data_IF_614261113316
#
_entry.id   IF_614261113316
#
_cell.length_a   1.000
_cell.length_b   1.000
_cell.length_c   1.000
_cell.angle_alpha   90.00
_cell.angle_beta   90.00
_cell.angle_gamma   90.00
#
_symmetry.space_group_name_H-M   'P 1'
#
loop_
_entity.id
_entity.type
_entity.pdbx_description
1 polymer ?
#
# COMPACT_ATOMS: atom_id res chain seq x y z
N UNK A 1 13.65 -12.43 16.58
CA UNK A 1 13.99 -12.70 14.71
C UNK A 1 13.23 -12.16 13.94
N UNK A 2 13.89 -12.05 12.74
CA UNK A 2 13.12 -11.48 11.71
C UNK A 2 12.87 -12.78 10.37
N UNK A 3 12.25 -12.74 10.09
CA UNK A 3 12.02 -14.16 8.88
C UNK A 3 12.26 -13.37 7.13
N UNK A 4 13.13 -13.61 6.48
CA UNK A 4 12.90 -12.89 5.42
C UNK A 4 13.16 -13.93 4.09
N UNK A 5 13.10 -13.42 2.89
CA UNK A 5 13.45 -14.77 1.83
C UNK A 5 14.36 -13.50 0.91
N UNK A 6 15.18 -14.18 0.96
CA UNK A 6 16.11 -13.28 0.00
C UNK A 6 16.36 -14.01 -1.69
N UNK A 7 16.28 -13.56 -2.70
CA UNK A 7 16.66 -14.13 -4.08
C UNK A 7 17.89 -13.38 -4.52
N UNK A 8 18.77 -14.07 -5.36
CA UNK A 8 19.87 -14.07 -5.77
C UNK A 8 20.07 -14.52 -7.54
N UNK A 9 20.80 -13.54 -8.06
CA UNK A 9 21.28 -14.78 -9.39
C UNK A 9 21.96 -15.52 -9.28
N UNK A 10 22.23 -16.67 -9.51
CA UNK A 10 23.19 -17.38 -9.35
C UNK A 10 24.50 -17.71 -10.08
N UNK A 11 24.12 -17.32 -11.38
CA UNK A 11 25.42 -16.70 -12.74
C UNK A 11 25.84 -15.53 -12.38
N UNK A 12 25.58 -14.19 -11.34
CA UNK A 12 25.99 -13.46 -11.44
C UNK A 12 27.29 -13.54 -9.98
N UNK A 13 28.84 -13.97 -10.41
CA UNK A 13 29.93 -14.00 -9.40
C UNK A 13 30.28 -12.51 -8.41
N UNK A 14 30.37 -11.16 -8.96
CA UNK A 14 30.29 -9.98 -8.93
C UNK A 14 29.34 -9.46 -8.61
N UNK A 15 28.73 -9.03 -7.33
CA UNK A 15 27.63 -8.97 -6.63
C UNK A 15 27.73 -7.21 -6.23
N UNK A 16 28.98 -6.71 -7.01
CA UNK A 16 29.45 -5.35 -6.46
C UNK A 16 28.63 -4.12 -7.13
N UNK A 17 28.97 -4.44 -8.36
CA UNK A 17 27.48 -3.90 -9.50
C UNK A 17 26.04 -3.87 -9.29
N UNK A 18 25.87 -5.21 -8.48
CA UNK A 18 24.47 -5.92 -8.83
C UNK A 18 23.64 -5.10 -7.87
N UNK A 19 22.29 -4.28 -7.74
CA UNK A 19 21.57 -3.27 -6.88
C UNK A 19 20.97 -4.52 -6.30
N UNK A 20 20.78 -4.06 -4.71
CA UNK A 20 20.15 -4.70 -3.84
C UNK A 20 18.65 -3.88 -3.45
N UNK A 21 17.45 -4.49 -3.85
CA UNK A 21 16.20 -4.10 -3.59
C UNK A 21 15.85 -4.88 -1.93
N UNK A 22 15.78 -3.77 -1.26
CA UNK A 22 15.07 -4.01 0.09
C UNK A 22 13.67 -3.93 0.11
N UNK A 23 12.73 -4.91 0.28
CA UNK A 23 11.34 -4.44 0.10
C UNK A 23 10.30 -5.04 1.57
N UNK A 24 9.26 -4.29 1.34
CA UNK A 24 8.39 -4.43 2.60
C UNK A 24 6.72 -4.20 2.03
N UNK A 25 6.25 -4.71 2.31
CA UNK A 25 4.69 -4.58 2.61
C UNK A 25 4.22 -3.61 3.90
N UNK A 26 3.23 -3.08 4.27
CA UNK A 26 2.33 -1.83 4.87
C UNK A 26 2.01 -3.05 6.31
N UNK A 27 0.46 -2.25 5.95
CA UNK A 27 -0.17 -2.32 7.15
C UNK A 27 -0.45 -1.43 8.12
N UNK A 28 0.48 -1.01 9.19
CA UNK A 28 1.52 -2.01 9.48
C UNK A 28 1.26 -3.40 10.02
N UNK A 29 2.06 -4.50 10.23
CA UNK A 29 1.28 -5.52 10.46
C UNK A 29 1.46 -6.48 9.44
N UNK A 30 1.19 -6.22 7.99
CA UNK A 30 1.30 -7.11 7.26
C UNK A 30 2.57 -8.27 7.16
N UNK A 31 2.70 -9.54 6.53
CA UNK A 31 3.69 -9.98 5.82
C UNK A 31 3.96 -9.32 4.50
N UNK A 32 5.25 -9.43 4.31
CA UNK A 32 5.92 -8.98 2.72
C UNK A 32 5.11 -9.84 1.68
N UNK A 33 4.19 -10.41 1.52
CA UNK A 33 3.82 -11.51 1.14
C UNK A 33 3.19 -11.45 -0.31
N UNK A 34 2.39 -10.03 -0.31
CA UNK A 34 2.02 -9.34 -1.46
C UNK A 34 3.46 -8.79 -2.61
N UNK A 35 3.99 -8.12 -1.91
CA UNK A 35 5.59 -7.75 -2.55
C UNK A 35 6.13 -9.31 -3.29
N UNK A 36 6.31 -9.93 -2.74
CA UNK A 36 6.71 -11.51 -2.78
C UNK A 36 6.32 -12.37 -3.99
N UNK A 37 4.94 -12.61 -3.84
CA UNK A 37 4.02 -13.19 -4.91
C UNK A 37 2.82 -12.05 -5.68
N UNK A 38 3.41 -11.82 -5.58
CA UNK A 38 2.06 -10.87 -7.00
C UNK A 38 2.71 -9.65 -7.14
N UNK A 39 3.65 -8.82 -6.83
CA UNK A 39 4.44 -7.84 -7.95
C UNK A 39 6.16 -8.14 -7.96
N UNK A 40 7.05 -8.03 -7.29
CA UNK A 40 8.45 -7.97 -7.67
C UNK A 40 9.13 -8.92 -7.39
N UNK A 41 8.49 -10.18 -6.70
CA UNK A 41 9.13 -11.62 -6.50
C UNK A 41 9.20 -12.92 -7.64
N UNK A 42 9.98 -13.40 -7.83
CA UNK A 42 10.25 -14.56 -8.81
C UNK A 42 8.99 -15.28 -9.62
N UNK A 43 7.90 -15.38 -8.40
CA UNK A 43 6.59 -15.86 -8.49
C UNK A 43 5.72 -15.02 -8.17
N UNK A 44 4.76 -15.10 -9.28
CA UNK A 44 3.09 -14.16 -8.76
C UNK A 44 2.21 -15.33 -8.68
N UNK A 45 1.59 -14.91 -7.86
CA UNK A 45 0.12 -15.74 -7.50
C UNK A 45 -0.47 -16.05 -8.84
N UNK A 46 -1.08 -17.32 -9.22
CA UNK A 46 -1.76 -17.63 -10.81
C UNK A 46 -3.26 -16.79 -10.08
N UNK A 47 -3.83 -15.88 -11.48
CA UNK A 47 -4.59 -15.35 -11.58
C UNK A 47 -5.31 -15.31 -12.61
N UNK A 48 -6.37 -15.14 -12.93
CA UNK A 48 -6.77 -15.27 -14.73
C UNK A 48 -6.74 -13.23 -15.06
N UNK A 49 -7.09 -13.19 -16.14
CA UNK A 49 -7.25 -11.87 -16.91
C UNK A 49 -7.58 -10.59 -15.94
N UNK A 50 -8.11 -10.61 -15.24
CA UNK A 50 -9.46 -9.57 -14.15
C UNK A 50 -8.46 -9.89 -12.87
N UNK A 51 -7.33 -10.38 -12.50
CA UNK A 51 -7.37 -10.73 -11.60
C UNK A 51 -7.50 -11.37 -10.73
N UNK A 52 -8.26 -11.72 -10.62
CA UNK A 52 -9.36 -13.47 -9.54
C UNK A 52 -8.39 -14.56 -9.16
N UNK A 53 -8.19 -15.02 -8.35
CA UNK A 53 -7.16 -15.95 -8.22
C UNK A 53 -8.16 -17.50 -8.61
N UNK A 54 -6.64 -18.24 -9.45
CA UNK A 54 -7.53 -19.55 -9.91
C UNK A 54 -7.29 -20.66 -8.67
N UNK A 55 -8.24 -21.72 -8.92
CA UNK A 55 -7.99 -23.03 -8.22
C UNK A 55 -7.15 -23.94 -9.17
N UNK A 56 -6.04 -24.86 -8.16
CA UNK A 56 -5.67 -24.28 -7.28
C UNK A 56 -5.15 -23.42 -6.90
N UNK A 57 -5.29 -23.16 -6.01
CA UNK A 57 -4.27 -21.90 -5.20
C UNK A 57 -2.97 -22.30 -5.28
N UNK A 58 -1.91 -21.18 -6.56
CA UNK A 58 -0.19 -21.50 -5.91
C UNK A 58 0.36 -20.36 -6.78
N UNK A 59 1.62 -20.33 -7.22
CA UNK A 59 2.39 -19.50 -7.83
C UNK A 59 2.63 -20.04 -9.05
N UNK A 60 2.95 -19.02 -10.33
CA UNK A 60 3.51 -19.22 -11.51
C UNK A 60 4.82 -18.52 -11.40
N UNK A 61 5.51 -18.84 -12.35
CA UNK A 61 6.61 -17.67 -13.14
C UNK A 61 5.96 -16.24 -13.11
N UNK A 62 6.88 -15.46 -12.66
CA UNK A 62 6.50 -13.71 -12.54
C UNK A 62 7.73 -13.33 -13.84
N UNK A 63 6.52 -13.05 -14.98
CA UNK A 63 7.44 -12.58 -16.43
C UNK A 63 8.09 -11.23 -16.17
N UNK A 64 7.39 -10.39 -14.77
CA UNK A 64 7.99 -8.91 -14.39
C UNK A 64 8.61 -8.71 -13.48
N UNK A 65 9.65 -9.92 -12.69
CA UNK A 65 10.31 -9.99 -11.82
C UNK A 65 11.81 -8.83 -12.10
N UNK A 66 11.66 -8.32 -10.88
CA UNK A 66 12.80 -7.74 -10.91
C UNK A 66 14.17 -8.34 -10.51
N UNK A 67 14.11 -9.80 -10.14
CA UNK A 67 15.45 -10.50 -10.42
C UNK A 67 16.18 -9.98 -11.43
N UNK A 68 15.91 -9.90 -12.89
CA UNK A 68 16.30 -9.81 -14.02
C UNK A 68 17.62 -8.45 -13.74
N UNK A 69 17.37 -7.61 -12.97
CA UNK A 69 17.64 -6.50 -12.65
C UNK A 69 18.58 -6.28 -11.16
N UNK A 70 17.91 -6.65 -10.43
CA UNK A 70 18.49 -6.56 -8.80
C UNK A 70 18.25 -7.97 -7.96
N UNK A 71 19.27 -7.97 -7.20
CA UNK A 71 18.67 -9.07 -5.98
C UNK A 71 17.53 -8.02 -5.16
N UNK A 72 16.60 -9.49 -4.66
CA UNK A 72 15.82 -8.79 -4.15
C UNK A 72 15.53 -9.56 -2.49
N UNK A 73 15.47 -8.67 -1.35
CA UNK A 73 15.04 -9.33 -0.27
C UNK A 73 13.70 -8.95 0.40
N UNK A 74 12.57 -9.71 0.47
CA UNK A 74 11.68 -9.84 1.36
C UNK A 74 11.58 -9.51 2.85
N UNK A 75 11.23 -8.74 3.71
CA UNK A 75 11.83 -8.70 5.14
C UNK A 75 10.11 -8.36 5.70
N UNK A 76 10.03 -9.13 6.78
CA UNK A 76 8.67 -9.55 7.36
C UNK A 76 9.36 -8.99 8.68
N UNK A 77 7.95 -7.79 9.15
CA UNK A 77 9.11 -7.10 10.38
C UNK A 77 8.23 -7.89 11.74
N UNK A 78 8.30 -7.50 12.47
CA UNK A 78 8.29 -8.21 13.89
C UNK A 78 6.72 -8.89 13.62
N UNK A 79 6.43 -9.76 13.93
CA UNK A 79 5.05 -10.40 14.74
C UNK A 79 4.24 -10.58 12.92
N UNK A 80 5.43 -10.57 11.56
CA UNK A 80 4.62 -11.08 10.13
C UNK A 80 5.44 -12.20 10.05
N UNK A 81 4.55 -12.81 9.13
CA UNK A 81 5.01 -14.60 8.74
C UNK A 81 5.47 -14.80 9.73
N UNK A 82 6.66 -15.24 9.55
CA UNK A 82 6.86 -16.45 10.65
C UNK A 82 8.13 -15.07 11.58
N UNK A 83 8.57 -13.93 11.67
CA UNK A 83 8.89 -13.19 12.20
C UNK A 83 8.13 -13.32 13.85
N UNK A 84 9.35 -13.20 15.15
CA UNK A 84 8.31 -13.78 15.99
C UNK A 84 9.65 -12.60 17.35
N UNK A 85 9.16 -12.19 18.49
CA UNK A 85 9.95 -11.86 19.56
C UNK A 85 10.52 -13.10 20.60
N UNK A 86 11.58 -12.90 20.59
CA UNK A 86 12.31 -14.53 21.56
C UNK A 86 12.28 -14.28 22.93
N UNK A 87 11.83 -15.21 23.31
CA UNK A 87 12.29 -15.21 25.02
C UNK A 87 13.70 -14.68 25.36
N UNK A 88 14.08 -14.41 26.68
CA UNK A 88 14.94 -13.43 26.79
C UNK A 88 15.92 -14.44 27.25
N UNK A 89 16.83 -14.88 27.67
CA UNK A 89 18.24 -15.67 28.42
C UNK A 89 17.48 -16.52 29.43
N UNK A 90 16.80 -15.91 30.22
CA UNK A 90 15.60 -16.25 30.96
C UNK A 90 14.52 -17.15 30.71
N UNK A 91 14.10 -17.32 29.71
CA UNK A 91 13.31 -18.30 28.90
C UNK A 91 12.04 -17.46 28.36
N UNK A 92 11.31 -16.29 29.50
CA UNK A 92 10.31 -15.02 28.96
C UNK A 92 10.25 -14.57 28.30
N UNK A 93 9.08 -14.69 27.74
CA UNK A 93 8.43 -13.75 26.76
C UNK A 93 8.70 -12.27 27.34
N UNK A 94 8.97 -11.62 26.49
CA UNK A 94 9.21 -9.94 26.96
C UNK A 94 8.00 -9.45 26.72
N UNK A 95 7.20 -8.63 28.02
CA UNK A 95 5.96 -8.45 28.11
C UNK A 95 5.36 -7.40 26.98
N UNK A 96 3.63 -7.98 26.83
CA UNK A 96 3.36 -7.09 25.63
C UNK A 96 3.49 -5.19 25.51
N UNK A 97 3.70 -4.61 26.65
CA UNK A 97 3.94 -3.21 27.00
C UNK A 97 5.12 -3.06 26.54
N UNK A 98 6.16 -3.85 26.70
CA UNK A 98 7.40 -3.58 26.50
C UNK A 98 7.83 -3.99 24.90
N UNK A 99 7.32 -5.05 24.51
CA UNK A 99 7.14 -5.33 23.07
C UNK A 99 6.46 -4.09 21.93
N UNK A 100 5.33 -3.52 22.45
CA UNK A 100 4.51 -2.17 22.30
C UNK A 100 5.84 -1.23 22.26
N UNK A 101 6.64 -0.56 23.76
CA UNK A 101 7.58 0.10 23.46
C UNK A 101 8.62 0.19 22.21
N UNK A 102 8.97 -1.05 22.43
CA UNK A 102 10.41 -1.94 21.45
C UNK A 102 10.18 -1.61 19.96
N UNK A 103 9.36 -2.44 19.29
CA UNK A 103 8.31 -2.54 17.89
C UNK A 103 7.71 -1.82 17.62
N UNK A 104 6.11 -1.90 18.26
CA UNK A 104 5.34 -1.24 17.63
C UNK A 104 5.31 0.28 17.27
N UNK A 105 5.19 1.17 16.50
CA UNK A 105 5.30 1.98 16.15
C UNK A 105 6.55 2.79 14.97
N UNK A 106 5.86 3.75 14.38
CA UNK A 106 6.79 4.37 13.27
C UNK A 106 8.27 4.66 13.55
N UNK A 107 8.58 5.37 14.74
CA UNK A 107 10.05 5.26 14.91
C UNK A 107 10.96 3.83 15.57
N UNK A 108 10.05 3.08 16.38
CA UNK A 108 10.42 2.06 16.77
C UNK A 108 10.76 1.41 15.52
N UNK A 109 9.71 1.18 14.85
CA UNK A 109 9.80 0.17 13.36
C UNK A 109 11.45 0.54 12.59
N UNK A 110 11.31 1.86 12.31
CA UNK A 110 12.65 2.57 11.44
C UNK A 110 13.60 2.27 12.24
N UNK A 111 13.63 2.47 13.77
CA UNK A 111 14.95 2.05 13.88
C UNK A 111 15.64 0.68 14.37
N UNK A 112 15.00 -0.44 14.56
CA UNK A 112 15.16 -1.46 15.00
C UNK A 112 15.34 -2.31 12.98
N UNK A 113 14.72 -1.89 12.13
CA UNK A 113 14.79 -1.95 10.84
C UNK A 113 16.08 -1.43 10.10
N UNK A 114 16.41 -0.40 10.64
CA UNK A 114 17.98 0.19 10.37
C UNK A 114 19.11 -0.66 10.49
N UNK A 115 18.72 -1.11 11.73
CA UNK A 115 19.91 -2.22 12.72
C UNK A 115 20.23 -3.50 12.11
N UNK A 116 19.24 -4.20 11.47
CA UNK A 116 18.41 -5.13 10.56
C UNK A 116 19.36 -5.25 9.42
N UNK A 117 18.68 -3.79 8.89
CA UNK A 117 19.54 -3.74 7.25
C UNK A 117 20.83 -3.46 7.65
N UNK A 118 22.09 -2.94 8.06
CA UNK A 118 23.28 -2.62 8.30
C UNK A 118 23.66 -4.50 8.56
N UNK A 119 23.00 -4.99 9.42
CA UNK A 119 23.20 -6.23 9.66
C UNK A 119 23.35 -7.38 8.44
N UNK A 120 22.13 -7.31 7.75
CA UNK A 120 22.06 -7.94 6.47
C UNK A 120 22.94 -7.60 5.57
N UNK A 121 23.38 -6.38 5.14
CA UNK A 121 24.50 -5.86 3.92
C UNK A 121 25.44 -6.26 4.62
N UNK A 122 26.19 -6.44 5.61
CA UNK A 122 27.35 -6.82 6.45
C UNK A 122 27.65 -8.54 5.85
N UNK A 123 26.48 -9.44 6.57
CA UNK A 123 26.33 -11.02 6.57
C UNK A 123 26.31 -10.96 5.39
N UNK A 124 25.79 -10.07 4.40
CA UNK A 124 25.63 -10.70 2.83
C UNK A 124 27.06 -9.71 1.81
N UNK A 125 27.74 -9.11 2.55
CA UNK A 125 28.72 -8.54 1.97
C UNK A 125 28.46 -7.59 0.47
N UNK A 126 27.30 -6.62 0.58
CA UNK A 126 26.67 -6.23 0.01
C UNK A 126 26.14 -5.01 0.22
N UNK A 127 28.17 -3.84 0.76
CA UNK A 127 28.14 -2.54 1.27
C UNK A 127 28.54 -2.19 -0.47
N UNK A 128 29.15 -2.62 -1.20
CA UNK A 128 29.58 -2.14 -2.87
C UNK A 128 28.47 -2.01 -3.35
N UNK A 129 27.12 -3.12 -3.21
CA UNK A 129 25.94 -2.96 -3.94
C UNK A 129 25.10 -1.27 -4.18
N UNK A 130 24.61 -1.00 -4.87
CA UNK A 130 23.73 0.16 -4.86
C UNK A 130 22.48 -0.48 -4.51
N UNK A 131 21.90 0.79 -3.72
CA UNK A 131 20.94 -0.07 -2.44
C UNK A 131 19.51 0.83 -2.68
N UNK A 132 18.79 0.41 -2.59
CA UNK A 132 17.06 0.30 -3.11
C UNK A 132 16.50 0.10 -2.00
N UNK A 133 15.19 1.05 -1.63
CA UNK A 133 14.38 0.72 -1.11
C UNK A 133 12.94 0.36 -1.50
N UNK A 134 12.41 -0.50 -1.57
CA UNK A 134 10.79 -0.41 -1.88
C UNK A 134 9.68 -0.44 -1.08
N UNK A 135 8.75 0.06 -0.59
CA UNK A 135 7.76 -0.31 0.37
C UNK A 135 6.40 0.21 -0.17
N UNK A 136 5.48 -0.65 0.06
CA UNK A 136 3.90 -0.48 -0.54
C UNK A 136 2.72 -0.39 0.81
N UNK A 137 2.35 0.82 0.95
CA UNK A 137 1.07 0.99 1.87
C UNK A 137 1.90 1.41 2.76
N UNK A 138 1.82 1.14 4.20
CA UNK A 138 2.54 1.71 5.25
C UNK A 138 4.00 1.28 5.12
N UNK A 139 4.47 0.37 4.09
CA UNK A 139 5.59 0.07 3.81
C UNK A 139 6.03 1.69 3.15
N UNK A 140 5.29 2.38 2.57
CA UNK A 140 6.11 3.81 2.01
C UNK A 140 6.62 4.29 3.27
N UNK A 141 5.79 4.67 4.65
CA UNK A 141 6.04 5.40 5.69
C UNK A 141 7.16 4.99 6.04
N UNK A 142 7.55 2.91 6.21
CA UNK A 142 8.33 2.79 6.75
C UNK A 142 10.21 2.83 5.62
N UNK A 143 9.57 3.13 4.32
CA UNK A 143 11.01 3.18 3.70
C UNK A 143 11.40 4.25 3.67
N UNK A 144 10.80 5.31 4.05
CA UNK A 144 11.06 7.49 3.23
C UNK A 144 11.45 7.58 5.16
N UNK A 145 11.24 6.57 6.64
CA UNK A 145 11.92 7.24 7.98
C UNK A 145 13.56 6.12 7.49
N UNK A 146 13.31 5.15 7.19
CA UNK A 146 14.67 4.42 6.61
C UNK A 146 15.38 4.73 5.95
N UNK A 147 15.35 5.89 4.91
CA UNK A 147 16.08 6.82 4.06
C UNK A 147 16.86 7.13 4.81
N UNK A 148 16.35 8.43 5.74
CA UNK A 148 17.37 8.92 6.39
C UNK A 148 18.12 8.38 7.26
N UNK A 149 17.51 7.48 8.35
CA UNK A 149 18.09 6.59 9.43
C UNK A 149 19.26 5.94 9.16
N UNK A 150 18.97 5.22 7.78
CA UNK A 150 20.20 4.70 6.94
C UNK A 150 21.95 5.34 6.88
N UNK A 151 20.87 6.00 6.43
CA UNK A 151 22.44 7.69 5.87
C UNK A 151 22.82 8.01 7.19
N UNK A 152 21.96 8.65 8.49
CA UNK A 152 22.55 9.55 9.35
C UNK A 152 22.90 8.31 10.53
N UNK A 153 22.84 7.40 10.51
CA UNK A 153 22.68 6.10 11.80
C UNK A 153 23.68 4.68 11.26
N UNK A 154 23.47 4.79 9.86
CA UNK A 154 24.01 3.39 9.61
C UNK A 154 25.79 3.79 8.37
N UNK A 155 25.58 5.06 7.57
CA UNK A 155 26.36 5.75 6.89
C UNK A 155 26.24 4.98 5.74
N UNK A 156 24.71 4.74 5.57
CA UNK A 156 24.51 3.69 4.45
C UNK A 156 23.54 4.53 3.45
N UNK A 157 24.21 5.12 2.12
CA UNK A 157 23.42 5.91 1.61
C UNK A 157 22.90 5.00 0.17
N UNK A 158 21.67 5.69 0.13
CA UNK A 158 20.85 4.85 -0.89
C UNK A 158 21.13 5.53 -2.19
N UNK A 159 20.66 4.46 -3.44
CA UNK A 159 20.35 5.46 -4.71
C UNK A 159 18.73 5.34 -5.13
N UNK A 160 18.31 4.79 -4.28
CA UNK A 160 16.61 4.80 -4.82
C UNK A 160 15.93 4.49 -3.81
N UNK A 161 14.79 4.96 -3.66
CA UNK A 161 13.11 4.89 -2.68
C UNK A 161 12.07 4.42 -3.72
N UNK A 162 11.63 3.74 -3.62
CA UNK A 162 9.93 3.43 -4.39
C UNK A 162 9.14 3.47 -3.26
N UNK A 163 8.06 4.48 -3.39
CA UNK A 163 6.68 4.26 -2.86
C UNK A 163 5.36 3.71 -3.69
N UNK A 164 4.68 2.91 -3.26
CA UNK A 164 3.29 2.55 -3.92
C UNK A 164 2.63 2.40 -3.07
N UNK A 165 1.91 3.12 -3.44
CA UNK A 165 0.13 3.37 -2.81
C UNK A 165 0.44 3.64 -1.47
N UNK A 166 1.38 4.99 -1.20
CA UNK A 166 2.00 5.71 -0.45
C UNK A 166 0.99 6.38 0.53
N UNK A 167 0.77 6.29 2.26
CA UNK A 167 0.45 7.14 2.83
C UNK A 167 0.56 7.98 2.94
N UNK A 168 0.39 8.61 3.94
CA UNK A 168 0.31 10.35 4.02
C UNK A 168 2.07 10.67 4.65
N UNK A 169 2.73 9.78 4.98
CA UNK A 169 3.86 10.02 5.70
C UNK A 169 4.31 10.90 6.69
N UNK A 170 3.15 10.76 7.28
CA UNK A 170 3.09 12.34 8.46
C UNK A 170 2.81 13.45 8.14
N UNK A 171 2.19 13.57 7.00
CA UNK A 171 1.63 14.96 6.14
C UNK A 171 0.25 15.25 6.65
N UNK A 172 -0.69 15.43 7.46
CA UNK A 172 -2.16 15.63 7.59
C UNK A 172 -2.96 16.38 6.34
N UNK A 173 -3.29 15.56 5.86
CA UNK A 173 -3.95 16.51 4.98
C UNK A 173 -6.29 16.33 5.52
N UNK A 174 -6.38 17.62 5.75
CA UNK A 174 -7.42 17.58 6.58
C UNK A 174 -8.62 18.52 5.84
N UNK A 175 -9.89 18.04 6.06
CA UNK A 175 -11.11 19.51 5.03
C UNK A 175 -11.24 19.02 3.73
N UNK A 176 -11.24 20.22 3.47
CA UNK A 176 -11.36 20.33 1.62
C UNK A 176 -10.82 20.31 0.66
N UNK A 177 -9.09 19.75 1.10
CA UNK A 177 -8.12 18.95 0.33
C UNK A 177 -8.32 17.76 0.27
N UNK A 178 -8.90 17.25 1.31
CA UNK A 178 -9.07 15.96 1.31
C UNK A 178 -10.20 15.56 0.76
N UNK A 179 -11.21 15.82 1.12
CA UNK A 179 -12.02 15.66 0.57
C UNK A 179 -12.34 15.89 -1.19
N UNK A 180 -11.55 17.07 -1.70
CA UNK A 180 -10.95 16.99 -3.10
C UNK A 180 -10.62 15.88 -3.60
N UNK A 181 -9.18 15.68 -2.92
CA UNK A 181 -8.59 14.39 -4.06
C UNK A 181 -8.85 12.97 -3.87
N UNK A 182 -10.14 12.87 -3.21
CA UNK A 182 -10.98 11.80 -3.61
C UNK A 182 -11.68 11.63 -4.83
N UNK A 183 -11.99 12.79 -5.60
CA UNK A 183 -13.19 12.87 -6.80
C UNK A 183 -12.11 11.85 -7.96
N UNK A 184 -10.63 12.49 -8.10
CA UNK A 184 -10.29 11.71 -9.90
C UNK A 184 -10.53 10.00 -9.32
N UNK A 185 -10.02 9.59 -8.16
CA UNK A 185 -9.88 8.29 -7.88
C UNK A 185 -11.88 7.67 -7.77
N UNK A 186 -12.96 8.52 -7.16
CA UNK A 186 -14.09 8.09 -7.79
C UNK A 186 -14.47 8.03 -9.22
N UNK A 187 -14.03 9.27 -9.78
CA UNK A 187 -13.69 9.05 -11.19
C UNK A 187 -13.64 7.59 -12.27
N UNK A 188 -12.27 7.61 -11.67
CA UNK A 188 -11.69 5.94 -12.38
C UNK A 188 -12.45 5.07 -11.86
N UNK A 189 -13.00 4.88 -10.44
CA UNK A 189 -13.76 3.84 -10.34
C UNK A 189 -15.28 3.80 -10.73
N UNK A 190 -15.64 4.79 -10.78
CA UNK A 190 -17.27 5.13 -11.79
C UNK A 190 -17.36 4.53 -12.83
N UNK A 191 -16.17 5.37 -13.78
CA UNK A 191 -15.53 4.57 -14.77
C UNK A 191 -15.41 3.37 -15.28
N UNK A 192 -14.55 2.96 -14.95
CA UNK A 192 -14.26 1.26 -15.10
C UNK A 192 -16.06 0.29 -14.76
N UNK A 193 -16.63 1.00 -13.84
CA UNK A 193 -18.28 0.05 -13.54
C UNK A 193 -19.10 0.37 -14.41
N UNK A 194 -19.22 1.88 -15.38
CA UNK A 194 -19.59 2.14 -16.02
C UNK A 194 -21.03 2.93 -15.91
N UNK A 195 -20.46 3.59 -14.97
CA UNK A 195 -21.80 4.26 -13.91
C UNK A 195 -21.25 5.81 -14.43
N UNK A 196 -20.86 6.44 -15.33
CA UNK A 196 -20.20 7.85 -15.34
C UNK A 196 -21.42 8.00 -16.76
N UNK A 197 -21.96 9.40 -17.33
CA UNK A 197 -22.53 9.88 -18.26
C UNK A 197 -21.83 9.47 -19.39
N UNK A 198 -22.94 9.02 -20.38
CA UNK A 198 -22.39 8.54 -21.80
C UNK A 198 -21.38 9.01 -22.24
N UNK A 199 -21.28 10.75 -22.27
CA UNK A 199 -20.08 11.40 -22.60
C UNK A 199 -18.86 11.65 -22.27
N UNK A 200 -18.93 10.76 -20.84
CA UNK A 200 -17.43 10.58 -20.26
C UNK A 200 -17.13 9.98 -20.31
N UNK A 201 -18.14 8.67 -20.44
CA UNK A 201 -17.89 7.25 -20.37
C UNK A 201 -17.54 6.09 -22.23
N UNK A 202 -17.46 7.48 -23.17
CA UNK A 202 -17.10 7.19 -24.22
C UNK A 202 -15.64 6.95 -24.34
N UNK A 203 -15.07 8.03 -23.47
CA UNK A 203 -13.57 8.92 -23.77
C UNK A 203 -12.69 7.97 -22.95
N UNK A 204 -11.39 7.42 -23.21
CA UNK A 204 -10.67 6.85 -22.69
C UNK A 204 -10.50 7.38 -21.25
N UNK A 205 -10.01 6.82 -20.30
CA UNK A 205 -9.72 7.02 -18.63
C UNK A 205 -9.04 8.17 -18.58
N UNK A 206 -7.54 8.18 -18.79
CA UNK A 206 -6.53 9.18 -19.05
C UNK A 206 -7.27 10.51 -18.89
N UNK A 207 -8.24 10.71 -20.51
CA UNK A 207 -8.91 11.93 -20.74
C UNK A 207 -9.85 12.46 -20.06
N UNK A 208 -10.63 11.01 -19.06
CA UNK A 208 -11.76 11.73 -17.92
C UNK A 208 -11.20 12.35 -16.76
N UNK A 209 -10.09 11.27 -16.41
CA UNK A 209 -9.58 11.83 -15.09
C UNK A 209 -8.88 13.62 -15.24
N UNK A 210 -7.89 13.75 -16.60
CA UNK A 210 -8.07 15.19 -16.81
C UNK A 210 -8.99 16.07 -16.50
N UNK A 211 -9.86 15.94 -17.38
CA UNK A 211 -11.13 16.14 -16.88
C UNK A 211 -11.47 16.93 -15.34
N UNK A 212 -11.90 15.62 -15.09
CA UNK A 212 -12.02 15.74 -13.18
C UNK A 212 -11.00 16.16 -12.40
N UNK A 213 -9.34 16.16 -13.00
CA UNK A 213 -8.47 16.91 -12.20
C UNK A 213 -8.53 18.64 -12.38
N UNK A 214 -8.78 18.80 -13.45
CA UNK A 214 -9.38 20.42 -13.49
C UNK A 214 -10.34 20.86 -12.99
N UNK A 215 -11.55 19.74 -13.23
CA UNK A 215 -12.84 20.47 -12.70
C UNK A 215 -12.51 19.97 -10.66
N UNK A 216 -11.74 19.50 -10.07
CA UNK A 216 -11.25 19.37 -8.73
C UNK A 216 -10.50 20.49 -8.49
N UNK A 217 -9.40 20.79 -9.20
CA UNK A 217 -8.54 22.12 -8.38
C UNK A 217 -9.44 23.43 -8.87
N UNK A 218 -9.68 23.38 -9.93
CA UNK A 218 -10.39 24.78 -10.13
C UNK A 218 -11.69 25.42 -9.78
N UNK A 219 -12.61 23.94 -9.13
CA UNK A 219 -13.90 24.28 -9.18
C UNK A 219 -14.50 23.86 -7.21
N UNK A 220 -14.17 22.37 -7.51
CA UNK A 220 -14.69 21.30 -6.51
C UNK A 220 -13.65 21.90 -5.05
N UNK A 221 -12.73 21.88 -5.35
CA UNK A 221 -11.53 22.49 -4.15
C UNK A 221 -11.78 23.67 -3.48
N UNK A 222 -12.30 24.87 -4.27
CA UNK A 222 -12.78 26.47 -3.75
C UNK A 222 -13.97 26.27 -3.49
N UNK A 223 -14.95 25.12 -3.96
CA UNK A 223 -16.58 25.52 -3.83
C UNK A 223 -16.25 25.01 -1.97
N UNK A 224 -15.54 23.63 -1.75
CA UNK A 224 -15.64 23.06 -0.37
C UNK A 224 -15.01 23.86 0.64
N UNK A 225 -13.90 24.63 0.21
CA UNK A 225 -13.22 26.13 1.35
C UNK A 225 -14.63 27.36 1.13
N UNK A 226 -14.92 27.30 0.43
CA UNK A 226 -16.61 28.61 0.80
C UNK A 226 -17.18 27.62 1.45
N UNK A 227 -17.27 26.77 1.75
CA UNK A 227 -18.81 26.11 2.46
C UNK A 227 -20.08 26.75 2.59
N UNK A 228 -20.17 27.19 3.58
CA UNK A 228 -21.42 27.88 3.91
C UNK A 228 -21.41 29.09 3.12
N UNK A 229 -20.51 29.34 2.54
CA UNK A 229 -20.89 30.75 1.81
C UNK A 229 -20.87 30.61 0.34
N UNK A 230 -21.08 29.23 -0.27
CA UNK A 230 -21.91 28.70 -1.45
C UNK A 230 -23.28 29.67 -1.82
N UNK A 231 -23.47 30.45 -2.57
CA UNK A 231 -24.84 30.42 -3.13
C UNK A 231 -25.88 29.36 -3.54
N UNK A 232 -26.81 29.67 -3.57
CA UNK A 232 -27.87 27.99 -3.61
C UNK A 232 -27.70 27.76 -4.85
N UNK A 233 -27.31 28.33 -6.47
CA UNK A 233 -27.46 28.21 -7.42
C UNK A 233 -25.40 27.77 -7.26
N UNK A 234 -24.60 28.41 -7.05
CA UNK A 234 -23.15 27.55 -7.30
C UNK A 234 -23.14 26.28 -6.25
N UNK A 235 -23.72 26.11 -5.48
CA UNK A 235 -24.13 24.36 -4.56
C UNK A 235 -24.40 23.76 -5.48
N UNK A 236 -25.63 23.75 -6.11
CA UNK A 236 -26.57 23.15 -7.47
C UNK A 236 -25.93 22.89 -8.32
N UNK A 237 -24.89 23.51 -9.06
CA UNK A 237 -23.81 23.07 -10.14
C UNK A 237 -23.13 22.52 -9.74
N UNK A 238 -22.26 22.78 -8.21
CA UNK A 238 -20.86 22.00 -7.95
C UNK A 238 -21.78 20.37 -7.53
N UNK A 239 -22.69 20.32 -7.13
CA UNK A 239 -23.38 19.39 -6.35
C UNK A 239 -23.80 18.61 -7.99
N UNK A 240 -24.16 18.81 -8.83
CA UNK A 240 -24.39 17.91 -10.06
C UNK A 240 -23.12 17.81 -10.63
N UNK A 241 -22.08 18.13 -10.75
CA UNK A 241 -20.89 18.24 -11.03
C UNK A 241 -19.96 17.29 -10.70
N UNK A 242 -19.97 17.17 -9.52
CA UNK A 242 -19.15 16.30 -8.20
C UNK A 242 -20.38 15.23 -8.67
N UNK A 243 -21.39 14.81 -8.52
CA UNK A 243 -22.53 13.73 -8.79
C UNK A 243 -21.81 12.79 -10.28
N UNK A 244 -21.58 13.74 -11.77
CA UNK A 244 -21.66 13.70 -12.65
C UNK A 244 -19.95 13.19 -13.02
N UNK A 245 -18.97 13.34 -12.04
CA UNK A 245 -17.71 12.43 -12.21
C UNK A 245 -17.63 11.73 -11.13
N UNK A 246 -18.83 11.36 -10.01
CA UNK A 246 -18.53 10.16 -9.37
C UNK A 246 -19.46 9.43 -9.49
N UNK A 247 -20.28 9.24 -10.50
CA UNK A 247 -21.15 7.88 -10.57
C UNK A 247 -22.57 8.19 -9.97
N UNK A 248 -22.50 8.91 -9.06
CA UNK A 248 -23.45 8.66 -7.66
C UNK A 248 -24.89 9.47 -8.21
N UNK A 249 -25.37 9.41 -7.12
CA UNK A 249 -26.82 10.31 -7.35
C UNK A 249 -26.54 11.91 -6.44
N UNK A 250 -27.61 12.58 -7.50
CA UNK A 250 -27.07 14.26 -7.09
C UNK A 250 -27.95 13.77 -5.52
N UNK A 251 -28.63 13.28 -5.17
CA UNK A 251 -29.25 13.39 -3.96
C UNK A 251 -27.79 12.74 -3.20
N UNK A 252 -27.53 11.64 -3.28
CA UNK A 252 -26.17 11.04 -2.43
C UNK A 252 -25.14 12.69 -1.96
N UNK A 253 -25.11 12.77 -3.41
CA UNK A 253 -23.76 14.19 -3.12
C UNK A 253 -24.77 15.17 -2.18
N UNK A 254 -25.63 15.38 -2.05
CA UNK A 254 -26.36 16.54 -1.32
C UNK A 254 -26.29 16.01 -0.32
N UNK A 255 -26.53 14.89 0.39
CA UNK A 255 -26.59 14.16 1.60
C UNK A 255 -25.26 14.26 2.52
N UNK A 256 -24.09 13.93 1.68
CA UNK A 256 -22.80 14.24 2.09
C UNK A 256 -22.45 15.44 2.25
N UNK A 257 -23.26 16.60 1.76
CA UNK A 257 -22.58 18.41 1.57
C UNK A 257 -21.57 18.32 1.01
N UNK A 258 -21.75 17.72 -0.25
CA UNK A 258 -20.52 17.96 -0.78
C UNK A 258 -18.90 17.07 -0.52
N UNK A 259 -18.83 16.49 0.65
CA UNK A 259 -17.97 15.71 1.39
C UNK A 259 -18.01 14.18 1.59
N UNK A 260 -17.60 13.64 0.26
CA UNK A 260 -18.00 11.79 0.42
C UNK A 260 -17.40 11.44 0.76
N UNK A 261 -17.75 10.08 1.97
CA UNK A 261 -16.42 9.58 2.61
C UNK A 261 -16.00 8.26 1.59
N UNK A 262 -15.32 7.84 1.74
CA UNK A 262 -14.49 6.87 0.72
C UNK A 262 -15.48 5.95 1.17
N UNK A 263 -15.78 5.11 2.44
CA UNK A 263 -16.70 3.90 2.89
C UNK A 263 -17.88 4.34 2.29
N UNK A 264 -18.49 5.40 2.25
CA UNK A 264 -19.82 5.82 1.73
C UNK A 264 -19.70 5.41 0.45
N UNK A 265 -18.50 5.83 -0.55
CA UNK A 265 -18.55 5.70 -1.92
C UNK A 265 -18.26 4.28 -2.70
N UNK A 266 -17.98 3.31 -1.61
CA UNK A 266 -17.60 1.88 -1.80
C UNK A 266 -18.82 1.18 -1.77
N UNK A 267 -19.34 2.07 -0.71
CA UNK A 267 -21.14 1.05 -0.47
C UNK A 267 -22.06 1.81 -1.58
N UNK A 268 -21.95 2.97 -2.24
CA UNK A 268 -23.29 3.30 -2.50
C UNK A 268 -23.59 3.09 -3.83
N UNK A 269 -22.36 3.46 -4.68
CA UNK A 269 -21.64 3.44 -6.09
C UNK A 269 -22.61 2.72 -7.10
N UNK A 270 -22.50 1.05 -6.44
CA UNK A 270 -22.99 -0.18 -6.98
C UNK A 270 -24.21 -0.95 -6.31
N UNK A 271 -24.71 0.42 -5.53
CA UNK A 271 -25.66 -0.28 -4.60
C UNK A 271 -26.94 -0.66 -5.08
N UNK A 272 -27.23 -0.63 -6.04
CA UNK A 272 -28.85 -0.42 -6.93
C UNK A 272 -28.13 -1.73 -7.67
N UNK A 273 -27.28 -2.16 -7.86
CA UNK A 273 -26.45 -3.77 -8.58
C UNK A 273 -26.51 -4.77 -7.22
N UNK A 274 -26.76 -4.62 -6.21
CA UNK A 274 -26.18 -5.26 -5.33
C UNK A 274 -24.86 -5.71 -4.67
N UNK A 275 -23.74 -5.01 -5.14
CA UNK A 275 -22.65 -4.47 -5.12
C UNK A 275 -21.86 -3.67 -4.21
N UNK A 276 -20.71 -4.09 -3.53
CA UNK A 276 -19.92 -3.08 -2.96
C UNK A 276 -19.22 -2.81 -3.92
N UNK A 277 -18.14 -1.87 -3.63
CA UNK A 277 -16.27 -1.99 -4.19
C UNK A 277 -15.37 -1.95 -4.09
N UNK A 278 -14.32 -2.24 -3.70
CA UNK A 278 -13.14 -2.89 -3.15
C UNK A 278 -12.47 -1.43 -2.64
N UNK A 279 -11.88 -0.83 -1.61
CA UNK A 279 -11.28 -0.22 -1.27
C UNK A 279 -9.08 -0.28 -1.86
N UNK A 280 -8.81 -1.43 -1.54
CA UNK A 280 -7.77 -1.49 -1.79
C UNK A 280 -7.38 -1.78 -3.81
N UNK A 281 -8.31 -2.34 -4.15
CA UNK A 281 -8.65 -2.49 -6.13
C UNK A 281 -10.04 -2.13 -5.86
N UNK A 282 -10.84 -0.91 -6.10
CA UNK A 282 -12.06 -0.89 -6.46
C UNK A 282 -12.55 -1.18 -7.32
N UNK A 283 -12.41 -2.30 -8.50
CA UNK A 283 -12.22 -3.04 -9.42
C UNK A 283 -12.83 -4.17 -9.11
N UNK A 284 -12.76 -5.07 -7.69
CA UNK A 284 -13.15 -5.89 -6.94
C UNK A 284 -14.36 -5.57 -6.72
N UNK A 285 -15.60 -6.19 -6.49
CA UNK A 285 -16.93 -6.45 -5.97
C UNK A 285 -17.10 -7.63 -5.04
N UNK A 286 -17.99 -6.60 -3.91
CA UNK A 286 -18.05 -7.51 -2.96
C UNK A 286 -19.70 -7.45 -2.75
N UNK A 287 -20.76 -8.35 -2.09
CA UNK A 287 -21.42 -8.53 -1.77
C UNK A 287 -21.98 -8.55 -0.49
N UNK A 288 -22.59 -7.79 0.61
CA UNK A 288 -22.77 -7.41 1.86
C UNK A 288 -23.67 -7.98 1.77
N UNK A 289 -24.26 -8.33 3.05
CA UNK A 289 -25.50 -9.42 4.32
C UNK A 289 -26.41 -8.32 4.17
N UNK A 290 -26.61 -6.71 3.54
CA UNK A 290 -27.52 -6.16 3.58
C UNK A 290 -27.23 -4.90 2.73
N UNK A 291 -27.87 -4.78 1.85
CA UNK A 291 -27.72 -2.81 1.09
C UNK A 291 -27.73 -1.83 2.12
N UNK A 292 -28.40 -1.50 2.63
CA UNK A 292 -28.55 -1.01 4.22
C UNK A 292 -27.32 -1.01 4.46
N UNK A 293 -27.16 0.40 4.96
CA UNK A 293 -25.18 0.96 5.75
C UNK A 293 -25.04 2.06 4.88
N UNK A 294 -24.12 2.75 5.33
CA UNK A 294 -22.89 3.75 4.91
C UNK A 294 -21.74 3.17 4.68
N UNK A 295 -21.12 2.03 5.23
CA UNK A 295 -20.06 1.27 4.77
C UNK A 295 -20.12 0.04 4.26
N UNK A 296 -19.02 -1.02 3.48
CA UNK A 296 -19.23 -2.17 3.17
C UNK A 296 -19.20 -3.07 4.46
N UNK A 297 -19.08 -4.21 4.50
CA UNK A 297 -18.99 -5.16 5.97
C UNK A 297 -17.77 -5.86 5.37
N UNK A 298 -17.12 -5.45 5.01
CA UNK A 298 -15.61 -5.52 4.63
C UNK A 298 -15.08 -5.49 3.53
N UNK A 299 -13.33 -5.68 3.19
CA UNK A 299 -13.20 -4.96 1.58
C UNK A 299 -12.83 -6.24 0.62
N UNK A 300 -13.89 -6.01 -0.84
CA UNK A 300 -14.22 -7.21 -1.48
C UNK A 300 -12.83 -7.33 -1.87
N UNK A 301 -11.90 -7.21 -2.21
CA UNK A 301 -10.74 -7.76 -2.77
C UNK A 301 -9.96 -8.81 -1.82
N UNK A 302 -10.19 -8.24 -0.54
CA UNK A 302 -9.54 -9.52 0.49
C UNK A 302 -10.39 -10.47 1.10
N UNK A 303 -11.60 -10.37 0.30
CA UNK A 303 -12.01 -12.01 0.35
C UNK A 303 -11.30 -12.96 -0.78
N UNK A 304 -10.89 -12.05 -2.25
CA UNK A 304 -10.26 -12.90 -2.78
C UNK A 304 -9.28 -13.76 -2.56
N UNK A 305 -8.31 -12.29 -2.09
CA UNK A 305 -7.28 -12.56 -1.98
C UNK A 305 -6.49 -13.51 -0.45
N UNK A 306 -6.77 -13.50 0.57
CA UNK A 306 -6.47 -14.37 1.97
C UNK A 306 -6.58 -15.72 1.77
N UNK A 307 -7.54 -16.26 0.98
CA UNK A 307 -7.77 -17.74 1.00
C UNK A 307 -7.10 -18.38 -0.47
N UNK A 308 -6.50 -17.20 -1.15
CA UNK A 308 -5.49 -17.96 -2.33
C UNK A 308 -4.10 -17.32 -1.95
N UNK A 309 -3.72 -16.54 -1.34
CA UNK A 309 -2.33 -15.94 -0.84
C UNK A 309 -1.86 -17.12 0.29
N UNK A 310 -2.46 -17.27 1.48
CA UNK A 310 -2.47 -17.70 2.43
C UNK A 310 -1.67 -19.32 1.87
N UNK A 311 -2.53 -20.43 1.31
CA UNK A 311 -2.51 -21.76 0.86
C UNK A 311 -0.94 -21.57 -0.48
N UNK A 312 -1.10 -20.56 -1.21
CA UNK A 312 -0.09 -20.43 -2.30
C UNK A 312 1.37 -19.74 -1.48
N UNK A 313 1.89 -18.92 -0.88
CA UNK A 313 2.96 -18.63 0.14
C UNK A 313 3.43 -20.23 0.79
N UNK A 314 2.52 -20.48 2.12
CA UNK A 314 2.69 -21.43 2.39
C UNK A 314 2.84 -23.08 2.06
N UNK A 315 2.59 -23.16 0.61
CA UNK A 315 3.45 -24.22 -0.46
C UNK A 315 4.52 -23.75 -0.74
N UNK A 316 4.70 -22.46 -0.97
CA UNK A 316 5.70 -21.84 -2.12
C UNK A 316 6.86 -21.92 -1.38
N UNK A 317 6.62 -21.27 0.23
CA UNK A 317 8.05 -21.89 1.11
C UNK A 317 8.50 -23.19 1.53
N UNK A 318 7.11 -24.02 1.55
CA UNK A 318 7.70 -25.62 2.05
C UNK A 318 8.30 -26.46 0.77
N UNK A 319 7.89 -26.15 -0.36
CA UNK A 319 7.46 -27.21 -1.63
C UNK A 319 9.08 -26.70 -2.36
N UNK A 320 9.43 -25.52 -3.01
CA UNK A 320 10.24 -24.75 -3.57
C UNK A 320 11.24 -24.26 -2.80
N UNK A 321 10.66 -23.40 -1.55
CA UNK A 321 12.19 -22.68 -0.53
C UNK A 321 13.03 -23.90 0.26
N UNK A 322 11.99 -24.92 0.65
CA UNK A 322 12.05 -26.06 1.38
C UNK A 322 12.40 -25.29 3.33
N UNK A 323 11.50 -24.46 3.17
CA UNK A 323 11.74 -23.59 4.50
C UNK A 323 10.41 -24.52 5.37
N UNK A 324 10.26 -25.77 5.90
CA UNK A 324 9.78 -26.52 7.02
C UNK A 324 9.68 -25.86 8.40
N UNK A 325 8.24 -25.64 8.66
CA UNK A 325 7.79 -25.23 10.18
C UNK A 325 6.35 -25.43 10.42
N UNK A 326 6.30 -25.76 11.43
CA UNK A 326 4.50 -26.49 12.04
C UNK A 326 4.31 -24.79 12.86
N UNK A 327 5.08 -23.80 12.48
CA UNK A 327 4.83 -22.36 12.95
C UNK A 327 3.87 -21.56 12.10
N UNK A 328 2.51 -21.18 12.54
CA UNK A 328 1.81 -20.32 11.73
C UNK A 328 2.06 -19.16 10.99
N UNK A 329 2.44 -19.39 9.39
CA UNK A 329 2.39 -17.86 8.76
C UNK A 329 1.59 -17.01 9.15
N UNK A 330 1.96 -15.98 9.77
CA UNK A 330 1.10 -14.56 9.86
C UNK A 330 1.15 -13.50 8.85
N UNK A 331 -0.44 -13.56 7.80
CA UNK A 331 -0.31 -12.74 6.99
C UNK A 331 -0.38 -11.36 7.77
N UNK A 332 -0.65 -11.14 8.81
CA UNK A 332 -1.40 -10.01 9.43
C UNK A 332 -1.15 -10.21 11.21
N UNK A 333 0.07 -9.44 11.54
CA UNK A 333 0.38 -9.80 13.04
C UNK A 333 -0.22 -8.96 13.73
N UNK A 334 -0.28 -9.32 14.72
CA UNK A 334 -1.01 -8.69 16.46
C UNK A 334 0.29 -7.50 16.51
N UNK A 335 0.13 -6.65 15.91
CA UNK A 335 0.80 -5.07 16.42
C UNK A 335 0.42 -3.80 16.94
N UNK A 336 -1.28 -4.02 17.18
CA UNK A 336 -1.85 -2.74 17.65
C UNK A 336 -1.79 -2.69 19.00
N UNK A 337 -1.73 -1.74 19.68
CA UNK A 337 -2.02 -0.66 19.39
C UNK A 337 -0.78 0.07 18.52
N UNK A 338 -0.32 0.67 17.43
CA UNK A 338 0.59 0.88 16.39
C UNK A 338 0.54 2.35 16.80
N UNK A 339 1.94 3.02 17.64
CA UNK A 339 2.28 4.34 17.99
C UNK A 339 2.59 5.14 16.40
N UNK A 340 2.10 5.94 16.32
CA UNK A 340 1.55 7.02 15.19
C UNK A 340 2.30 8.56 15.74
N UNK A 341 2.75 8.56 16.94
CA UNK A 341 3.62 9.67 17.43
C UNK A 341 4.55 10.22 16.77
N UNK A 342 4.42 11.53 16.16
CA UNK A 342 5.90 12.26 16.34
C UNK A 342 6.33 11.53 14.77
N UNK A 343 4.89 10.79 13.68
CA UNK A 343 5.23 10.37 12.61
C UNK A 343 6.36 11.71 11.97
N UNK A 344 7.48 11.88 11.31
CA UNK A 344 7.85 12.65 10.35
C UNK A 344 8.66 12.20 9.23
N UNK A 345 8.23 10.95 8.72
CA UNK A 345 9.01 10.00 7.63
C UNK A 345 8.81 10.96 6.13
N UNK A 346 7.72 11.92 6.12
CA UNK A 346 7.76 12.66 4.66
C UNK A 346 8.78 13.86 4.95
N UNK A 347 9.14 14.20 6.39
CA UNK A 347 9.97 15.10 6.45
C UNK A 347 11.41 14.53 6.24
N UNK A 348 11.46 12.91 6.99
CA UNK A 348 12.91 12.50 6.60
C UNK A 348 13.59 12.26 5.35
N UNK A 349 12.38 11.83 4.31
CA UNK A 349 12.85 11.26 3.12
C UNK A 349 12.97 12.84 2.45
N UNK A 350 12.42 13.50 2.69
CA UNK A 350 12.79 15.39 2.11
C UNK A 350 14.36 15.30 2.30
N UNK A 351 14.75 15.32 3.69
CA UNK A 351 15.69 15.73 4.84
C UNK A 351 16.90 14.53 3.67
N UNK A 352 16.56 13.21 3.09
CA UNK A 352 17.89 12.54 2.74
C UNK A 352 17.97 12.84 1.32
N UNK A 353 16.93 13.10 0.83
CA UNK A 353 17.13 13.76 -0.44
C UNK A 353 18.15 15.20 -1.12
N UNK A 354 17.89 16.03 0.02
CA UNK A 354 18.19 17.37 -0.12
C UNK A 354 19.97 16.59 0.99
N UNK A 355 20.15 16.31 1.24
CA UNK A 355 21.52 15.62 1.94
C UNK A 355 22.37 14.77 0.86
N UNK A 356 21.46 13.76 0.05
CA UNK A 356 21.80 13.11 -0.99
C UNK A 356 21.19 13.43 -2.16
N UNK A 357 22.01 14.06 -3.12
CA UNK A 357 21.96 14.43 -4.58
C UNK A 357 21.43 13.68 -5.21
N UNK A 358 22.08 12.07 -5.01
CA UNK A 358 22.23 10.88 -6.50
C UNK A 358 21.21 10.06 -5.63
N UNK A 359 19.91 10.20 -4.55
CA UNK A 359 19.01 9.74 -4.11
C UNK A 359 17.46 9.89 -4.92
N UNK A 360 17.37 8.69 -5.89
CA UNK A 360 15.97 8.82 -6.60
C UNK A 360 14.49 8.38 -5.49
N UNK A 361 13.43 8.92 -6.19
CA UNK A 361 12.67 8.71 -5.59
C UNK A 361 11.56 8.26 -6.74
N UNK A 362 10.82 7.33 -6.63
CA UNK A 362 9.43 6.94 -7.42
C UNK A 362 8.37 6.69 -7.02
N UNK A 363 7.23 6.79 -7.25
CA UNK A 363 6.27 6.98 -6.35
C UNK A 363 5.27 6.49 -8.02
N UNK A 364 4.14 5.06 -6.99
CA UNK A 364 3.60 4.43 -7.81
C UNK A 364 2.35 5.00 -7.12
N UNK A 365 0.89 5.52 -7.81
CA UNK A 365 -0.48 5.05 -7.59
C UNK A 365 -0.90 4.25 -8.58
N UNK A 366 -2.25 3.57 -8.12
CA UNK A 366 -2.92 2.97 -9.10
C UNK A 366 -4.04 4.06 -9.01
N UNK A 367 -5.11 3.62 -9.94
CA UNK A 367 -6.45 4.82 -10.22
C UNK A 367 -7.67 4.11 -9.64
N UNK A 368 -7.19 2.86 -9.19
CA UNK A 368 -8.41 2.02 -8.80
C UNK A 368 -8.00 1.84 -6.98
N UNK A 369 -6.65 2.33 -6.56
CA UNK A 369 -6.25 2.20 -5.16
C UNK A 369 -7.02 3.81 -3.97
N UNK A 370 -7.88 2.93 -3.08
CA UNK A 370 -8.51 4.09 -2.40
C UNK A 370 -8.19 4.22 -0.87
#
# INVERSE_FOLDING_TARGET
TLFYTYYERSDIKDKSARPLLISFNGGPGSASVWMQIAYTGPKALNVDSEGYPLQPYGTKQNPFSVLDTADIVFVNPVNTAYSRVLPGKDGKLMPKDQQQEMFFGVNQDVKYLAEWINTFVTRHERWPSPKYLIGESYGTTRVSGLALALQNQQWMYLNGVVLVSPTELGIKREGPVEAANRLPYFTATAWYHQQLPADLQQQDLPAVLELAEQFTLNEYLPALAKGAMLTAAERTRITEQVARFSGLSVAAVQANNLDIPNDFFWKELLRGKGHTVGRLDSRYLGIDRKSAGVEPDFNAELTSWLHSFTPAINHYLRTELQYKTDVKYNMFGSVHPWDNDNDQTGENLRQAMAQNPYLHVLIQSGYYDG
#
